data_IF_679984710102
#
_entry.id   IF_679984710102
#
_cell.length_a   1.000
_cell.length_b   1.000
_cell.length_c   1.000
_cell.angle_alpha   90.00
_cell.angle_beta   90.00
_cell.angle_gamma   90.00
#
_symmetry.space_group_name_H-M   'P 1'
#
loop_
_entity.id
_entity.type
_entity.pdbx_description
1 polymer ?
#
# COMPACT_ATOMS: atom_id res chain seq x y z
N UNK A 1 30.40 7.22 0.99
CA UNK A 1 29.63 7.35 -0.20
C UNK A 1 28.87 6.72 -0.30
N UNK A 2 27.03 6.92 -0.43
CA UNK A 2 26.40 5.48 -0.64
C UNK A 2 25.57 5.84 -1.79
N UNK A 3 25.08 4.61 -2.55
CA UNK A 3 24.63 4.34 -3.52
C UNK A 3 23.08 3.06 -3.26
N UNK A 4 22.57 3.45 -3.80
CA UNK A 4 21.44 2.64 -4.09
C UNK A 4 20.71 2.46 -5.90
N UNK A 5 21.59 1.15 -6.12
CA UNK A 5 21.47 1.41 -7.68
C UNK A 5 22.77 2.00 -7.95
N UNK A 6 22.55 2.87 -9.25
CA UNK A 6 23.22 3.48 -9.44
C UNK A 6 23.25 5.25 -9.15
N UNK A 7 22.19 5.21 -8.33
CA UNK A 7 22.12 6.48 -7.73
C UNK A 7 22.51 7.20 -6.02
N UNK A 8 23.20 7.72 -6.10
CA UNK A 8 24.26 8.51 -5.13
C UNK A 8 23.30 8.88 -4.17
N UNK A 9 23.12 8.68 -3.11
CA UNK A 9 22.32 8.94 -1.38
C UNK A 9 23.10 9.74 -0.41
N UNK A 10 22.92 10.92 -0.26
CA UNK A 10 23.29 11.55 0.96
C UNK A 10 24.59 12.45 0.39
N UNK A 11 25.10 12.99 1.38
CA UNK A 11 26.46 13.68 0.99
C UNK A 11 27.44 12.28 1.25
N UNK A 12 28.67 12.68 1.03
CA UNK A 12 29.77 12.28 1.36
C UNK A 12 30.20 12.24 2.96
N UNK A 13 30.25 10.81 3.97
CA UNK A 13 30.27 11.60 5.34
C UNK A 13 31.76 11.15 5.33
N UNK A 14 33.21 11.57 6.07
CA UNK A 14 34.08 10.91 6.39
C UNK A 14 33.88 10.11 7.80
N UNK A 15 34.40 9.26 7.85
CA UNK A 15 34.19 7.79 8.90
C UNK A 15 35.99 8.18 9.99
N UNK A 16 35.96 7.95 10.78
CA UNK A 16 37.45 7.44 11.24
C UNK A 16 37.58 5.90 11.41
N UNK A 17 38.68 5.44 11.41
CA UNK A 17 39.00 3.91 11.88
C UNK A 17 38.52 3.15 12.10
N UNK A 18 37.26 2.25 12.05
CA UNK A 18 37.01 1.45 13.26
C UNK A 18 35.60 0.88 12.28
N UNK A 19 34.61 0.61 13.28
CA UNK A 19 32.96 0.38 13.13
C UNK A 19 32.39 1.64 12.58
N UNK A 20 31.27 1.65 11.93
CA UNK A 20 30.72 2.86 11.63
C UNK A 20 29.27 2.23 11.68
N UNK A 21 28.28 2.90 11.71
CA UNK A 21 26.89 2.31 11.74
C UNK A 21 26.00 3.83 10.78
N UNK A 22 25.13 3.00 9.76
CA UNK A 22 24.44 3.86 8.75
C UNK A 22 22.98 3.75 9.40
N UNK A 23 22.30 4.96 9.72
CA UNK A 23 21.39 5.67 10.57
C UNK A 23 20.68 6.10 9.12
N UNK A 24 19.22 6.53 9.43
CA UNK A 24 18.44 7.16 8.30
C UNK A 24 18.87 7.12 6.69
N UNK A 25 18.83 5.64 6.27
CA UNK A 25 19.24 5.21 4.49
C UNK A 25 17.20 5.59 4.63
N UNK A 26 16.90 6.07 3.38
CA UNK A 26 16.33 6.26 2.52
C UNK A 26 15.40 4.85 2.61
N UNK A 27 14.11 4.71 2.92
CA UNK A 27 13.35 3.06 2.81
C UNK A 27 13.11 3.38 0.89
N UNK A 28 13.56 2.22 0.49
CA UNK A 28 13.05 2.27 -1.09
C UNK A 28 12.62 0.91 -1.33
N UNK A 29 11.34 1.01 -1.68
CA UNK A 29 10.26 -0.23 -1.65
C UNK A 29 11.12 -1.25 -2.72
N UNK A 30 10.86 -2.39 -2.19
CA UNK A 30 11.45 -3.34 -3.76
C UNK A 30 12.89 -4.10 -2.55
N UNK A 31 13.53 -5.15 -3.70
CA UNK A 31 14.51 -5.67 -3.27
C UNK A 31 15.69 -4.79 -3.52
N UNK A 32 16.51 -4.49 -3.26
CA UNK A 32 17.95 -4.11 -3.94
C UNK A 32 19.00 -4.02 -3.33
N UNK A 33 20.31 -3.19 -3.81
CA UNK A 33 21.54 -3.42 -2.85
C UNK A 33 21.91 -1.59 -2.67
N UNK A 34 22.12 -1.79 -1.85
CA UNK A 34 23.07 -0.58 -0.90
C UNK A 34 24.73 -0.92 -1.20
N UNK A 35 25.08 -0.16 -2.10
CA UNK A 35 26.94 0.29 -2.28
C UNK A 35 27.07 1.03 -1.28
N UNK A 36 28.35 0.90 -0.62
CA UNK A 36 28.88 1.43 0.46
C UNK A 36 30.35 1.65 -0.15
N UNK A 37 30.69 2.83 -0.85
CA UNK A 37 31.79 3.45 -1.50
C UNK A 37 32.60 3.79 -0.39
N UNK A 38 33.77 2.81 0.42
CA UNK A 38 35.30 3.49 1.49
C UNK A 38 35.68 4.25 -0.08
N UNK A 39 36.62 5.24 0.69
CA UNK A 39 37.89 5.85 -0.33
C UNK A 39 38.29 5.83 0.90
N UNK A 40 40.05 5.47 0.76
CA UNK A 40 40.98 5.47 1.66
C UNK A 40 41.83 6.77 1.78
N UNK A 41 42.91 7.04 2.31
CA UNK A 41 43.70 8.52 2.34
C UNK A 41 44.25 8.71 1.19
N UNK A 42 44.58 7.36 0.86
CA UNK A 42 45.38 7.30 -0.97
C UNK A 42 44.49 6.60 -1.69
N UNK A 43 43.11 6.93 -1.55
CA UNK A 43 42.25 7.42 -3.35
C UNK A 43 41.49 6.07 -3.15
N UNK A 44 42.29 4.82 -3.06
CA UNK A 44 41.97 3.20 -3.01
C UNK A 44 40.21 3.53 -2.73
N UNK A 45 39.66 2.68 -3.47
CA UNK A 45 38.19 2.65 -3.29
C UNK A 45 37.90 0.63 -3.04
N UNK A 46 37.10 0.83 -1.76
CA UNK A 46 36.36 -0.44 -1.54
C UNK A 46 34.82 -0.27 -1.43
N UNK A 47 33.95 -1.21 -2.46
CA UNK A 47 33.22 -0.93 -2.64
C UNK A 47 32.27 -2.18 -1.53
N UNK A 48 31.53 -1.90 -0.78
CA UNK A 48 30.33 -3.48 0.52
C UNK A 48 29.03 -3.08 -0.42
N UNK A 49 28.63 -4.29 -0.83
CA UNK A 49 27.40 -4.45 -1.06
C UNK A 49 26.86 -4.89 0.18
N UNK A 50 25.25 -4.38 0.56
CA UNK A 50 24.14 -4.96 1.42
C UNK A 50 22.98 -4.77 0.83
N UNK A 51 22.92 -6.46 0.80
CA UNK A 51 21.11 -6.56 -0.15
C UNK A 51 20.43 -5.94 1.18
N UNK A 52 19.18 -5.52 0.49
CA UNK A 52 18.28 -5.11 1.32
C UNK A 52 16.86 -6.05 0.44
N UNK A 53 15.56 -5.66 1.49
CA UNK A 53 14.44 -6.05 1.18
C UNK A 53 13.66 -5.02 2.05
N UNK A 54 13.06 -4.52 1.23
CA UNK A 54 11.38 -3.46 1.89
C UNK A 54 10.51 -3.47 0.89
N UNK A 55 9.67 -4.25 1.55
CA UNK A 55 8.21 -4.35 1.08
C UNK A 55 6.72 -3.37 2.04
N UNK A 56 6.10 -2.41 1.00
CA UNK A 56 5.27 -1.32 1.42
C UNK A 56 4.90 -2.40 2.43
N UNK A 57 4.08 -1.62 3.19
CA UNK A 57 3.18 -2.27 4.19
C UNK A 57 3.81 -3.69 4.95
N UNK A 58 5.28 -4.02 4.97
CA UNK A 58 5.48 -5.40 5.71
C UNK A 58 6.18 -4.28 6.90
N UNK A 59 5.99 -4.55 7.73
CA UNK A 59 6.82 -3.88 8.90
C UNK A 59 7.64 -5.27 9.81
N UNK A 60 9.12 -5.03 9.67
CA UNK A 60 9.72 -5.79 10.94
C UNK A 60 9.25 -6.38 12.21
N UNK A 61 9.23 -7.33 12.68
CA UNK A 61 8.97 -7.66 14.06
C UNK A 61 9.40 -6.51 15.07
N UNK A 62 8.30 -6.46 15.97
CA UNK A 62 8.21 -5.58 16.75
C UNK A 62 8.29 -3.97 16.37
N UNK A 63 8.39 -3.78 15.04
CA UNK A 63 8.09 -2.59 14.60
C UNK A 63 6.37 -1.70 14.34
N UNK A 64 6.43 -0.53 14.77
CA UNK A 64 5.16 -0.27 14.90
C UNK A 64 4.79 1.56 14.51
N UNK A 65 3.91 1.39 13.38
CA UNK A 65 3.20 2.31 13.46
C UNK A 65 1.79 2.53 13.40
N UNK A 66 1.50 4.35 13.70
CA UNK A 66 0.38 4.64 14.03
C UNK A 66 0.22 6.06 12.74
N UNK A 67 -1.25 6.18 12.75
CA UNK A 67 -1.69 7.36 11.97
C UNK A 67 -3.27 7.55 12.37
N UNK A 68 -3.44 8.86 12.80
CA UNK A 68 -4.34 9.81 13.05
C UNK A 68 -4.53 10.53 12.39
N UNK A 69 -6.28 10.77 12.43
CA UNK A 69 -6.64 11.67 10.98
C UNK A 69 -8.10 12.20 11.92
N UNK A 70 -8.01 13.71 11.80
CA UNK A 70 -9.20 14.56 12.13
C UNK A 70 -9.70 15.59 11.24
N UNK A 71 -11.00 15.92 11.27
CA UNK A 71 -11.46 16.79 9.86
C UNK A 71 -12.71 17.11 10.21
N UNK A 72 -13.14 18.15 9.28
CA UNK A 72 -14.54 17.93 9.36
C UNK A 72 -14.84 17.30 7.72
N UNK A 73 -16.10 17.17 7.82
CA UNK A 73 -16.61 16.65 6.58
C UNK A 73 -17.85 17.66 5.69
N UNK A 74 -17.25 17.75 4.77
CA UNK A 74 -17.84 18.21 3.91
C UNK A 74 -18.60 17.61 2.68
N UNK A 75 -19.92 18.28 2.47
CA UNK A 75 -20.72 17.08 1.53
C UNK A 75 -20.91 18.42 -0.04
N UNK A 76 -20.14 19.43 -0.16
CA UNK A 76 -19.88 19.99 -0.68
C UNK A 76 -19.97 21.79 -0.58
N UNK A 77 -19.77 22.21 -1.63
CA UNK A 77 -19.00 24.11 -1.42
C UNK A 77 -19.41 24.63 0.22
N UNK A 78 -18.51 23.98 1.13
CA UNK A 78 -18.58 25.32 1.84
C UNK A 78 -19.61 24.89 2.95
N UNK A 79 -20.08 23.53 2.63
CA UNK A 79 -21.34 23.01 3.35
C UNK A 79 -20.51 21.78 4.62
N UNK A 80 -20.02 22.06 6.12
CA UNK A 80 -19.91 20.74 6.71
C UNK A 80 -20.66 20.07 7.48
N UNK A 81 -20.70 18.97 7.57
CA UNK A 81 -21.99 18.38 8.28
C UNK A 81 -21.33 17.66 9.62
N UNK A 82 -20.12 18.00 9.91
CA UNK A 82 -19.73 17.62 11.51
C UNK A 82 -18.28 17.14 11.21
N UNK A 83 -17.45 16.78 12.45
CA UNK A 83 -16.42 15.72 12.75
C UNK A 83 -16.25 14.65 12.42
N UNK A 84 -14.95 14.42 12.04
CA UNK A 84 -14.80 13.14 12.06
C UNK A 84 -13.11 13.06 12.60
N UNK A 85 -12.90 11.34 12.75
CA UNK A 85 -12.01 10.82 13.40
C UNK A 85 -11.61 9.91 12.76
N UNK A 86 -10.32 9.54 12.60
CA UNK A 86 -10.01 8.17 12.61
C UNK A 86 -8.31 8.18 13.18
N UNK A 87 -8.55 6.63 13.13
CA UNK A 87 -6.93 5.93 13.40
C UNK A 87 -6.61 4.62 12.94
N UNK A 88 -5.33 4.67 12.63
CA UNK A 88 -5.22 3.22 11.85
C UNK A 88 -3.58 2.95 12.68
N UNK A 89 -2.91 1.61 12.78
CA UNK A 89 -2.61 1.09 13.47
C UNK A 89 -1.84 0.21 13.07
N UNK A 90 -0.71 -0.16 12.92
CA UNK A 90 0.24 -1.62 12.39
C UNK A 90 1.27 -1.52 12.93
N UNK A 91 1.35 -3.04 12.83
CA UNK A 91 2.29 -3.55 14.08
C UNK A 91 2.91 -4.77 13.42
N UNK A 92 4.35 -5.05 13.25
CA UNK A 92 4.68 -5.99 12.58
C UNK A 92 4.97 -7.47 13.43
N UNK A 93 4.26 -8.48 13.14
CA UNK A 93 4.20 -9.61 14.07
C UNK A 93 5.27 -10.74 13.77
N UNK A 94 5.80 -10.10 12.41
CA UNK A 94 6.90 -11.05 12.15
C UNK A 94 8.00 -10.58 10.89
N UNK A 95 8.51 -10.51 10.37
CA UNK A 95 9.47 -9.98 9.16
C UNK A 95 8.36 -10.22 7.99
N UNK A 96 7.45 -10.95 7.65
CA UNK A 96 6.81 -11.45 6.82
C UNK A 96 5.24 -11.35 6.53
N UNK A 97 5.30 -10.85 8.33
CA UNK A 97 3.11 -10.57 8.85
C UNK A 97 3.62 -9.14 9.35
N UNK A 98 2.54 -8.42 8.96
CA UNK A 98 2.30 -7.65 9.32
C UNK A 98 0.39 -7.19 9.70
N UNK A 99 -0.07 -6.94 11.25
CA UNK A 99 -1.19 -6.85 11.49
C UNK A 99 -1.69 -5.46 11.64
N UNK A 100 -2.67 -5.30 10.95
CA UNK A 100 -3.43 -3.53 11.18
C UNK A 100 -4.70 -3.38 11.84
N UNK A 101 -5.11 -2.84 12.59
CA UNK A 101 -6.57 -1.84 13.42
C UNK A 101 -6.64 -0.69 12.83
N UNK A 102 -8.15 -0.48 12.69
CA UNK A 102 -8.83 0.45 12.34
C UNK A 102 -9.65 1.13 13.12
N UNK A 103 -10.13 2.11 13.29
CA UNK A 103 -11.26 2.75 13.49
C UNK A 103 -11.30 4.03 13.23
N UNK A 104 -13.05 4.34 12.83
CA UNK A 104 -13.05 5.83 12.42
C UNK A 104 -14.18 6.04 13.11
N UNK A 105 -14.66 7.14 13.52
CA UNK A 105 -16.09 7.70 14.25
C UNK A 105 -16.23 9.13 12.62
N UNK A 106 -17.72 9.23 12.50
CA UNK A 106 -18.17 10.38 12.32
C UNK A 106 -19.88 10.89 12.50
N UNK A 107 -20.59 11.60 12.25
CA UNK A 107 -21.61 11.61 12.74
C UNK A 107 -22.48 11.11 11.74
N UNK A 108 -23.13 10.35 12.78
CA UNK A 108 -24.24 8.67 11.42
C UNK A 108 -23.22 7.63 11.63
N UNK A 109 -22.21 7.44 12.10
CA UNK A 109 -21.54 6.13 12.06
C UNK A 109 -20.29 5.89 12.71
N UNK A 110 -19.76 4.69 12.97
CA UNK A 110 -18.61 4.58 13.58
C UNK A 110 -18.13 3.17 12.66
N UNK A 111 -16.53 2.79 12.47
CA UNK A 111 -16.06 1.96 11.73
C UNK A 111 -15.47 1.24 12.74
N UNK A 112 -15.38 0.24 12.90
CA UNK A 112 -13.90 -0.96 13.32
C UNK A 112 -13.59 -1.86 12.32
N UNK A 113 -12.26 -1.49 12.15
CA UNK A 113 -11.45 -2.63 10.70
C UNK A 113 -10.53 -3.16 11.75
N UNK A 114 -9.80 -4.56 10.97
CA UNK A 114 -8.80 -5.29 11.21
C UNK A 114 -8.47 -5.73 9.93
N UNK A 115 -7.00 -6.50 10.02
CA UNK A 115 -6.65 -6.88 8.73
C UNK A 115 -4.91 -7.27 8.99
N UNK A 116 -4.85 -8.11 8.40
CA UNK A 116 -3.45 -8.60 7.96
C UNK A 116 -2.30 -8.62 7.00
N UNK A 117 -1.28 -8.75 6.27
CA UNK A 117 -0.87 -8.11 5.47
C UNK A 117 0.67 -9.41 5.52
N UNK A 118 0.50 -10.17 4.46
CA UNK A 118 1.54 -11.57 4.39
C UNK A 118 2.40 -11.23 3.25
N UNK A 119 3.80 -11.69 3.24
CA UNK A 119 4.79 -11.63 1.93
C UNK A 119 4.75 -12.82 1.86
N UNK A 120 4.24 -13.66 1.26
CA UNK A 120 4.25 -14.77 0.49
C UNK A 120 5.27 -15.37 -0.81
N UNK A 121 6.34 -16.10 -0.01
CA UNK A 121 7.41 -16.34 -1.02
C UNK A 121 8.13 -15.26 -1.46
N UNK A 122 8.16 -13.95 -0.58
CA UNK A 122 9.05 -12.78 -0.96
C UNK A 122 8.48 -12.18 -2.35
N UNK A 123 7.41 -12.52 -3.13
CA UNK A 123 7.67 -12.23 -4.72
C UNK A 123 6.02 -11.80 -4.64
N UNK A 124 4.99 -12.28 -3.68
CA UNK A 124 3.41 -11.94 -3.84
C UNK A 124 3.33 -10.90 -1.88
N UNK A 125 2.35 -10.47 -2.07
CA UNK A 125 2.11 -9.26 -1.50
C UNK A 125 0.46 -10.66 -1.12
N UNK A 126 0.17 -10.63 -0.28
CA UNK A 126 -1.25 -11.42 0.51
C UNK A 126 -2.01 -10.07 1.50
N UNK A 127 -3.01 -9.08 0.87
CA UNK A 127 -3.44 -8.09 2.09
C UNK A 127 -4.96 -8.76 2.26
N UNK A 128 -5.20 -9.11 3.95
CA UNK A 128 -6.61 -9.22 4.09
C UNK A 128 -7.28 -8.65 4.55
N UNK A 129 -8.17 -7.61 4.99
CA UNK A 129 -8.84 -6.81 5.46
C UNK A 129 -10.30 -7.14 6.41
N UNK A 130 -10.84 -7.13 7.33
CA UNK A 130 -12.33 -6.71 7.64
C UNK A 130 -12.77 -5.84 8.33
N UNK A 131 -13.81 -5.34 7.87
CA UNK A 131 -14.43 -3.72 8.74
C UNK A 131 -16.08 -4.17 8.70
N UNK A 132 -16.82 -3.66 10.46
CA UNK A 132 -17.48 -3.34 10.67
C UNK A 132 -17.62 -1.97 10.56
N UNK A 133 -19.07 -1.56 10.30
CA UNK A 133 -20.11 0.21 10.37
C UNK A 133 -20.89 -0.08 11.55
N UNK A 134 -21.06 0.50 12.22
CA UNK A 134 -22.21 0.65 13.20
C UNK A 134 -23.50 1.21 12.79
N UNK A 135 -23.52 2.09 11.96
CA UNK A 135 -24.87 2.24 11.00
C UNK A 135 -25.39 1.11 10.58
N UNK A 136 -25.86 0.06 10.76
CA UNK A 136 -26.78 -0.87 10.60
C UNK A 136 -26.19 -2.14 10.44
N UNK A 137 -25.00 -2.29 11.31
CA UNK A 137 -24.49 -4.02 11.38
C UNK A 137 -23.45 -3.92 10.28
N UNK A 138 -23.06 -2.79 9.18
CA UNK A 138 -22.50 -3.21 7.78
C UNK A 138 -20.95 -3.86 8.30
N UNK A 139 -21.26 -5.04 7.21
CA UNK A 139 -19.81 -5.77 7.23
C UNK A 139 -19.16 -5.73 5.34
N UNK A 140 -17.32 -5.25 5.49
CA UNK A 140 -16.94 -5.57 4.30
C UNK A 140 -15.74 -6.17 4.72
N UNK A 141 -15.17 -7.21 3.96
CA UNK A 141 -14.08 -8.67 3.95
C UNK A 141 -13.84 -7.87 2.32
N UNK A 142 -12.39 -7.34 2.44
CA UNK A 142 -11.09 -7.66 1.47
C UNK A 142 -10.26 -8.33 1.42
N UNK A 143 -9.85 -8.96 0.25
CA UNK A 143 -8.61 -9.51 -0.21
C UNK A 143 -7.79 -9.13 -1.18
N UNK A 144 -6.55 -8.96 -1.47
CA UNK A 144 -5.81 -8.28 -2.41
C UNK A 144 -4.64 -9.05 -2.37
N UNK A 145 -4.53 -8.90 -3.65
CA UNK A 145 -2.69 -9.70 -3.93
C UNK A 145 -2.27 -8.81 -5.24
N UNK A 146 -0.99 -8.90 -4.81
CA UNK A 146 -0.40 -8.14 -5.91
C UNK A 146 1.15 -8.40 -5.78
N UNK A 147 2.07 -8.37 -6.50
CA UNK A 147 3.69 -8.35 -6.56
C UNK A 147 4.27 -7.73 -5.22
N UNK A 148 4.84 -8.41 -4.24
CA UNK A 148 5.81 -7.73 -3.25
C UNK A 148 6.77 -6.35 -3.66
N UNK A 149 7.52 -6.42 -5.00
CA UNK A 149 8.29 -5.49 -5.37
C UNK A 149 7.48 -5.75 -6.70
N UNK A 150 7.83 -4.08 -6.94
CA UNK A 150 7.80 -3.56 -8.27
C UNK A 150 8.35 -4.05 -9.77
N UNK A 151 7.95 -5.01 -9.96
CA UNK A 151 8.64 -5.73 -11.49
C UNK A 151 8.70 -4.65 -12.31
N UNK A 152 9.90 -4.50 -13.33
CA UNK A 152 10.74 -3.28 -14.42
C UNK A 152 9.51 -3.80 -14.98
N UNK A 153 9.34 -4.77 -15.62
CA UNK A 153 8.56 -5.30 -16.75
C UNK A 153 7.25 -5.51 -16.43
N UNK A 154 6.69 -6.26 -15.58
CA UNK A 154 5.39 -6.81 -15.20
C UNK A 154 4.64 -6.78 -14.20
N UNK A 155 3.79 -5.69 -14.17
CA UNK A 155 2.99 -5.31 -12.88
C UNK A 155 1.68 -6.40 -12.41
N UNK A 156 1.02 -6.57 -11.52
CA UNK A 156 -0.13 -7.04 -11.59
C UNK A 156 -0.83 -6.68 -10.48
N UNK A 157 -2.28 -6.93 -10.15
CA UNK A 157 -2.83 -6.88 -8.54
C UNK A 157 -4.38 -7.72 -9.08
N UNK A 158 -4.64 -7.75 -7.89
CA UNK A 158 -6.09 -8.56 -8.05
C UNK A 158 -6.39 -8.19 -6.50
N UNK A 159 -8.09 -8.24 -6.83
CA UNK A 159 -8.60 -7.37 -5.34
C UNK A 159 -10.13 -8.30 -5.71
N UNK A 160 -10.54 -9.05 -4.24
CA UNK A 160 -11.87 -9.25 -3.93
C UNK A 160 -12.54 -8.20 -2.82
N UNK A 161 -13.72 -7.93 -3.17
CA UNK A 161 -14.28 -6.89 -2.22
C UNK A 161 -15.93 -7.66 -1.78
N UNK A 162 -15.85 -8.06 -0.45
CA UNK A 162 -17.32 -8.49 -0.48
C UNK A 162 -17.60 -7.57 0.61
N UNK A 163 -19.15 -7.09 0.34
CA UNK A 163 -20.11 -6.26 1.66
C UNK A 163 -21.36 -6.19 1.58
N UNK A 164 -22.09 -5.86 3.10
CA UNK A 164 -23.10 -6.21 3.30
C UNK A 164 -24.25 -4.86 2.99
N UNK A 165 -25.48 -5.08 2.88
CA UNK A 165 -26.26 -4.17 1.98
C UNK A 165 -26.24 -2.42 3.43
N UNK A 166 -25.68 -3.11 4.45
CA UNK A 166 -25.81 -2.34 5.90
C UNK A 166 -24.47 -1.18 5.83
N UNK A 167 -23.82 -2.09 5.09
CA UNK A 167 -21.96 -1.31 4.82
C UNK A 167 -22.11 -0.49 4.60
N UNK A 168 -21.49 0.68 5.77
CA UNK A 168 -21.42 2.37 5.34
C UNK A 168 -19.83 2.85 5.23
N UNK A 169 -19.06 3.21 4.72
CA UNK A 169 -17.73 4.52 4.76
C UNK A 169 -17.92 5.46 5.56
N UNK A 170 -16.86 5.96 5.54
CA UNK A 170 -16.56 7.55 6.46
C UNK A 170 -17.48 8.61 5.30
N UNK A 171 -18.34 9.41 5.90
CA UNK A 171 -19.16 10.58 5.52
C UNK A 171 -20.44 9.95 4.72
N UNK A 172 -20.64 8.43 5.14
CA UNK A 172 -21.72 8.24 4.11
C UNK A 172 -22.94 7.74 5.39
N UNK A 173 -23.96 8.64 4.82
CA UNK A 173 -25.47 7.73 6.28
C UNK A 173 -26.24 6.91 5.77
N UNK A 174 -27.26 6.55 6.79
CA UNK A 174 -27.79 5.18 6.67
C UNK A 174 -28.67 5.30 5.07
N UNK A 175 -28.81 5.98 4.41
CA UNK A 175 -29.62 6.29 3.08
C UNK A 175 -28.41 5.87 2.27
N UNK A 176 -27.03 5.65 2.16
CA UNK A 176 -26.07 5.54 1.78
C UNK A 176 -25.75 4.10 1.33
N UNK A 177 -26.68 3.36 0.56
CA UNK A 177 -26.57 1.87 0.57
C UNK A 177 -25.37 1.70 -0.58
N UNK A 178 -24.72 0.66 -0.57
CA UNK A 178 -23.79 0.60 -1.06
C UNK A 178 -24.43 -0.48 -2.76
N UNK A 179 -23.58 0.06 -3.63
CA UNK A 179 -23.95 -0.33 -5.15
C UNK A 179 -24.12 -1.63 -5.54
N UNK A 180 -22.97 -2.37 -4.98
CA UNK A 180 -22.47 -3.97 -4.83
C UNK A 180 -22.72 -4.89 -3.62
N UNK A 181 -22.49 -5.91 -4.21
CA UNK A 181 -22.32 -7.17 -2.64
C UNK A 181 -21.32 -7.35 -2.88
N UNK A 182 -20.66 -7.98 -4.79
CA UNK A 182 -19.50 -8.37 -4.57
C UNK A 182 -18.90 -7.67 -5.86
N UNK A 183 -17.70 -7.74 -5.34
CA UNK A 183 -16.35 -6.94 -6.28
C UNK A 183 -15.12 -7.80 -6.97
N UNK A 184 -14.64 -8.57 -7.95
CA UNK A 184 -13.71 -8.96 -8.51
C UNK A 184 -12.89 -7.39 -8.98
N UNK A 185 -11.30 -7.05 -9.11
CA UNK A 185 -11.28 -6.35 -9.61
C UNK A 185 -9.95 -7.03 -10.33
N UNK A 186 -8.94 -6.79 -11.47
CA UNK A 186 -8.11 -7.13 -11.54
C UNK A 186 -7.20 -6.23 -12.41
N UNK A 187 -5.60 -5.72 -12.69
CA UNK A 187 -5.04 -5.08 -13.50
C UNK A 187 -3.51 -5.95 -13.42
N UNK A 188 -3.56 -5.64 -14.84
CA UNK A 188 -2.06 -6.14 -15.71
C UNK A 188 -1.43 -5.12 -16.18
N UNK A 189 -0.24 -4.83 -15.62
CA UNK A 189 0.27 -4.01 -16.51
C UNK A 189 2.32 -4.47 -16.91
N UNK A 190 2.05 -4.24 -18.36
CA UNK A 190 3.32 -4.51 -19.06
C UNK A 190 4.05 -3.51 -19.79
N UNK A 191 5.45 -3.28 -19.25
CA UNK A 191 6.72 -2.66 -19.97
C UNK A 191 7.23 -2.85 -21.21
N UNK A 192 6.42 -3.12 -22.72
CA UNK A 192 7.07 -3.14 -23.46
C UNK A 192 8.58 -2.58 -23.61
N UNK A 193 8.60 -1.81 -23.65
CA UNK A 193 9.62 -0.58 -23.42
C UNK A 193 10.14 0.37 -22.45
N UNK A 194 10.77 0.77 -22.10
CA UNK A 194 11.52 1.91 -21.53
C UNK A 194 10.54 3.41 -21.49
N UNK A 195 9.80 2.94 -22.78
CA UNK A 195 8.69 4.34 -23.20
C UNK A 195 7.32 4.03 -23.49
N UNK A 196 7.33 2.83 -23.35
CA UNK A 196 5.93 2.00 -23.68
C UNK A 196 5.06 1.03 -22.56
N UNK A 197 3.92 1.46 -21.96
CA UNK A 197 3.60 0.39 -21.24
C UNK A 197 1.93 0.13 -21.66
N UNK A 198 1.62 -1.53 -21.88
CA UNK A 198 0.48 -1.98 -22.15
C UNK A 198 -0.11 -1.83 -20.80
N UNK A 199 -1.13 -1.62 -20.34
CA UNK A 199 -2.45 -2.06 -19.17
C UNK A 199 -3.43 -2.28 -19.61
N UNK A 200 -3.94 -3.21 -18.65
CA UNK A 200 -5.16 -4.05 -19.00
C UNK A 200 -6.04 -3.98 -17.00
N UNK A 201 -7.22 -3.68 -17.30
CA UNK A 201 -8.02 -3.69 -16.45
C UNK A 201 -9.31 -4.58 -16.31
N UNK A 202 -9.79 -5.82 -15.55
CA UNK A 202 -10.98 -6.02 -15.08
C UNK A 202 -11.73 -5.52 -14.12
N UNK A 203 -13.27 -5.26 -14.44
CA UNK A 203 -14.04 -5.14 -12.86
C UNK A 203 -14.88 -5.85 -13.23
N UNK A 204 -15.35 -6.81 -12.50
CA UNK A 204 -16.43 -7.41 -12.49
C UNK A 204 -17.53 -7.73 -10.92
N UNK A 205 -18.51 -6.95 -10.56
CA UNK A 205 -19.18 -6.63 -9.62
C UNK A 205 -20.90 -7.65 -10.02
N UNK A 206 -21.26 -7.95 -8.54
CA UNK A 206 -22.42 -8.55 -8.31
C UNK A 206 -22.97 -7.14 -7.55
N UNK A 207 -24.30 -6.61 -8.15
CA UNK A 207 -25.17 -5.89 -7.70
C UNK A 207 -26.11 -6.87 -6.83
N UNK A 208 -26.91 -5.48 -6.06
CA UNK A 208 -27.21 -6.15 -4.77
C UNK A 208 -29.32 -6.71 -5.59
N UNK A 209 -29.23 -6.21 -6.75
CA UNK A 209 -30.58 -6.86 -8.01
C UNK A 209 -30.17 -8.21 -8.53
N UNK A 210 -29.17 -8.60 -8.28
CA UNK A 210 -28.59 -9.52 -8.37
C UNK A 210 -27.67 -9.05 -10.03
N UNK A 211 -28.22 -8.41 -10.56
CA UNK A 211 -27.48 -8.19 -11.82
C UNK A 211 -25.84 -8.18 -11.90
N UNK A 212 -25.11 -8.43 -12.72
CA UNK A 212 -23.95 -8.36 -13.02
C UNK A 212 -23.36 -7.51 -14.00
N UNK A 213 -22.33 -6.50 -13.54
CA UNK A 213 -21.76 -5.53 -14.59
C UNK A 213 -20.25 -6.18 -14.38
N UNK A 214 -19.83 -5.91 -15.85
CA UNK A 214 -18.35 -6.27 -16.25
C UNK A 214 -18.21 -5.06 -16.66
N UNK A 215 -16.84 -4.84 -16.60
CA UNK A 215 -16.13 -3.54 -17.39
C UNK A 215 -14.70 -4.21 -17.55
N UNK A 216 -14.23 -3.74 -18.77
CA UNK A 216 -13.05 -4.10 -19.54
C UNK A 216 -11.90 -2.79 -19.92
N UNK A 217 -11.33 -2.32 -20.00
CA UNK A 217 -10.25 -1.34 -20.33
C UNK A 217 -8.51 -1.82 -20.66
N UNK A 218 -8.13 -1.70 -21.82
CA UNK A 218 -6.80 -1.64 -22.29
C UNK A 218 -6.38 -0.12 -22.17
N UNK A 219 -5.09 -0.14 -22.25
CA UNK A 219 -4.50 1.10 -22.23
C UNK A 219 -3.31 0.93 -22.62
N UNK A 220 -2.62 2.05 -24.08
CA UNK A 220 -1.53 1.77 -23.99
C UNK A 220 -0.94 3.52 -23.60
N UNK A 221 -0.17 3.29 -23.15
CA UNK A 221 0.56 4.59 -22.34
C UNK A 221 2.33 5.09 -23.38
N UNK A 222 2.49 6.04 -23.79
CA UNK A 222 4.35 6.11 -24.22
C UNK A 222 4.79 7.60 -23.91
N UNK A 223 5.50 7.57 -23.02
CA UNK A 223 6.31 9.11 -22.74
C UNK A 223 7.04 9.05 -23.93
N UNK A 224 6.74 10.49 -24.45
CA UNK A 224 7.40 11.48 -25.42
C UNK A 224 8.22 11.80 -24.74
N UNK A 225 9.89 12.33 -25.23
CA UNK A 225 10.78 12.59 -24.58
C UNK A 225 10.92 14.40 -25.14
#
# INVERSE_FOLDING_TARGET
EFYIGEAKIGETISVDRGEFRLEDIPSIDGNGTVSVVLTDKFGRKTTQSIPYFNMPGIYKKGAYEFQYGFGLISRGRGIYHGFYGSSVQRYGLTDRITASGSVAFWPGGALLGGGAQHAWREKTMVNATAAASASGLGLQVKANLSPATRPETFNWGAQLTFQNHAWRQIGQGPEDAPNFQTAIRGFLALNLTEKDTLSTSLRVQKKWDASLVSAFSTQWTRTLN
#
